data_IF_020174427961
#
_entry.id   IF_020174427961
#
_cell.length_a   1.000
_cell.length_b   1.000
_cell.length_c   1.000
_cell.angle_alpha   90.00
_cell.angle_beta   90.00
_cell.angle_gamma   90.00
#
_symmetry.space_group_name_H-M   'P 1'
#
loop_
_entity.id
_entity.type
_entity.pdbx_description
1 polymer ?
#
# COMPACT_ATOMS: atom_id res chain seq x y z
N UNK A 1 -46.61 5.87 -40.02
CA UNK A 1 -44.86 5.56 -40.34
C UNK A 1 -44.17 6.65 -40.20
N UNK A 2 -44.31 7.64 -39.22
CA UNK A 2 -43.40 8.81 -38.73
C UNK A 2 -43.21 9.21 -37.47
N UNK A 3 -43.58 7.88 -36.45
CA UNK A 3 -43.95 8.73 -34.92
C UNK A 3 -42.97 7.85 -34.45
N UNK A 4 -42.09 6.91 -35.12
CA UNK A 4 -41.32 6.03 -34.24
C UNK A 4 -39.61 6.54 -34.36
N UNK A 5 -39.21 7.47 -34.95
CA UNK A 5 -38.03 7.69 -35.25
C UNK A 5 -37.62 9.05 -33.71
N UNK A 6 -38.39 9.23 -33.25
CA UNK A 6 -37.98 10.45 -31.92
C UNK A 6 -37.81 9.69 -30.70
N UNK A 7 -37.67 8.62 -30.35
CA UNK A 7 -37.15 8.26 -29.15
C UNK A 7 -36.36 7.76 -29.30
N UNK A 8 -35.65 7.47 -30.41
CA UNK A 8 -34.09 6.59 -30.79
C UNK A 8 -32.80 7.72 -30.79
N UNK A 9 -33.05 8.80 -31.10
CA UNK A 9 -31.94 10.26 -30.59
C UNK A 9 -31.25 10.89 -29.24
N UNK A 10 -32.41 10.42 -28.34
CA UNK A 10 -31.95 11.00 -26.86
C UNK A 10 -31.42 9.76 -26.21
N UNK A 11 -30.83 8.55 -26.84
CA UNK A 11 -29.73 7.84 -26.10
C UNK A 11 -28.30 8.26 -26.35
N UNK A 12 -27.85 8.82 -27.12
CA UNK A 12 -26.77 9.67 -27.73
C UNK A 12 -26.18 10.66 -27.50
N UNK A 13 -26.42 11.16 -25.80
CA UNK A 13 -25.37 12.13 -25.36
C UNK A 13 -24.17 11.52 -25.07
N UNK A 14 -22.87 11.92 -26.13
CA UNK A 14 -21.60 11.34 -25.44
C UNK A 14 -21.61 11.96 -23.99
N UNK A 15 -21.46 11.27 -22.97
CA UNK A 15 -21.40 11.57 -21.84
C UNK A 15 -19.99 12.37 -22.05
N UNK A 16 -19.54 13.58 -22.03
CA UNK A 16 -18.42 14.45 -21.64
C UNK A 16 -18.02 14.52 -20.44
N UNK A 17 -17.24 12.49 -20.83
CA UNK A 17 -15.93 12.47 -19.76
C UNK A 17 -15.22 13.74 -19.34
N UNK A 18 -15.82 15.02 -18.34
CA UNK A 18 -14.50 16.00 -17.77
C UNK A 18 -13.74 14.78 -17.03
N UNK A 19 -12.34 14.68 -17.63
CA UNK A 19 -11.02 14.00 -16.90
C UNK A 19 -11.31 14.94 -15.44
N UNK A 20 -11.85 14.38 -14.64
CA UNK A 20 -11.35 15.32 -13.23
C UNK A 20 -10.02 15.65 -12.91
N UNK A 21 -9.71 16.91 -12.88
CA UNK A 21 -8.74 17.27 -12.79
C UNK A 21 -7.66 16.63 -11.89
N UNK A 22 -6.92 16.16 -12.51
CA UNK A 22 -5.87 15.31 -11.74
C UNK A 22 -5.22 15.99 -10.55
N UNK A 23 -5.66 16.85 -9.42
CA UNK A 23 -5.28 17.85 -8.63
C UNK A 23 -4.04 16.57 -7.62
N UNK A 24 -2.84 17.43 -8.22
CA UNK A 24 -1.81 17.19 -7.45
C UNK A 24 -1.49 17.65 -6.09
N UNK A 25 -0.97 16.35 -4.96
CA UNK A 25 -0.29 16.92 -3.68
C UNK A 25 0.77 16.73 -2.95
N UNK A 26 1.44 17.46 -2.62
CA UNK A 26 2.61 17.57 -2.28
C UNK A 26 2.60 17.32 -0.69
N UNK A 27 3.09 15.93 -0.25
CA UNK A 27 3.58 15.56 1.09
C UNK A 27 5.64 16.11 1.16
N UNK A 28 5.61 16.04 2.86
CA UNK A 28 6.82 16.33 2.84
C UNK A 28 7.35 15.07 4.27
N UNK A 29 8.03 14.39 3.97
CA UNK A 29 8.59 13.79 5.24
C UNK A 29 10.01 14.34 5.68
N UNK A 30 10.00 13.98 6.84
CA UNK A 30 11.26 14.06 7.87
C UNK A 30 12.78 13.57 7.07
N UNK A 31 12.51 12.35 6.63
CA UNK A 31 13.37 11.51 6.18
C UNK A 31 12.92 10.72 4.37
N UNK A 32 14.00 11.14 3.51
CA UNK A 32 13.59 9.60 2.50
C UNK A 32 12.84 8.57 2.87
N UNK A 33 12.11 8.19 1.70
CA UNK A 33 12.04 6.42 2.17
C UNK A 33 12.73 5.38 2.06
N UNK A 34 13.29 4.33 2.34
CA UNK A 34 13.89 3.04 2.25
C UNK A 34 13.05 2.32 0.93
N UNK A 35 11.35 2.76 1.30
CA UNK A 35 10.94 1.36 -0.07
C UNK A 35 9.15 2.79 0.18
N UNK A 36 9.12 2.77 -1.32
CA UNK A 36 7.47 3.49 -1.48
C UNK A 36 6.81 2.15 -2.45
N UNK A 37 5.54 1.82 -1.95
CA UNK A 37 5.22 0.50 -2.63
C UNK A 37 3.98 -0.01 -2.85
N UNK A 38 3.09 0.35 -3.84
CA UNK A 38 2.16 0.47 -4.34
C UNK A 38 1.88 -1.29 -3.74
N UNK A 39 -0.17 -1.10 -3.65
CA UNK A 39 -0.26 -2.86 -3.66
C UNK A 39 -1.38 -2.82 -5.06
N UNK A 40 -0.97 -3.68 -5.28
CA UNK A 40 -1.15 -3.93 -7.14
C UNK A 40 -3.13 -3.97 -7.34
N UNK A 41 -3.69 -3.01 -8.08
CA UNK A 41 -5.01 -2.71 -8.28
C UNK A 41 -5.68 -2.44 -6.85
N UNK A 42 -4.99 -1.42 -6.59
CA UNK A 42 -5.14 -0.63 -5.14
C UNK A 42 -4.76 1.04 -5.34
N UNK A 43 -5.37 1.79 -4.71
CA UNK A 43 -4.83 2.99 -4.53
C UNK A 43 -3.91 3.09 -3.73
N UNK A 44 -3.94 2.06 -2.56
CA UNK A 44 -2.85 1.89 -1.10
C UNK A 44 -1.85 1.90 -1.56
N UNK A 45 -0.89 3.22 -0.97
CA UNK A 45 0.41 3.42 -1.00
C UNK A 45 1.08 2.61 0.73
N UNK A 46 2.31 2.17 0.66
CA UNK A 46 2.86 2.11 1.69
C UNK A 46 4.32 2.95 1.67
N UNK A 47 4.61 3.60 2.80
CA UNK A 47 6.36 4.56 2.79
C UNK A 47 6.75 3.96 4.07
N UNK A 48 8.06 3.70 3.70
CA UNK A 48 8.63 3.68 4.65
C UNK A 48 9.98 3.84 5.26
N UNK A 49 10.01 4.73 6.48
CA UNK A 49 10.92 5.84 6.98
C UNK A 49 12.08 4.73 7.75
N UNK A 50 12.69 4.22 7.60
CA UNK A 50 13.76 3.81 8.42
C UNK A 50 14.55 4.27 9.05
N UNK A 51 14.77 5.41 9.02
CA UNK A 51 15.34 6.44 10.57
C UNK A 51 14.44 6.36 11.47
N UNK A 52 13.30 6.60 11.47
CA UNK A 52 12.18 7.02 12.22
C UNK A 52 11.77 5.45 12.91
N UNK A 53 11.75 4.38 12.33
CA UNK A 53 11.54 3.25 12.31
C UNK A 53 9.46 3.20 12.03
N UNK A 54 9.44 3.78 11.40
CA UNK A 54 7.96 4.21 11.04
C UNK A 54 7.40 3.84 9.57
N UNK A 55 6.06 3.14 9.56
CA UNK A 55 5.44 3.00 8.27
C UNK A 55 4.44 3.83 8.49
N UNK A 56 3.98 4.21 7.61
CA UNK A 56 3.05 5.41 6.58
C UNK A 56 2.35 4.71 5.62
N UNK A 57 0.72 5.14 5.68
CA UNK A 57 0.31 4.52 4.78
C UNK A 57 -0.86 5.33 4.45
N UNK A 58 -1.16 5.17 2.41
CA UNK A 58 -2.01 6.29 2.37
C UNK A 58 -2.93 5.38 1.68
N UNK A 59 -4.17 6.02 1.77
CA UNK A 59 -5.69 5.03 0.73
C UNK A 59 -6.14 5.97 -0.49
N UNK A 60 -5.38 6.63 -0.86
CA UNK A 60 -5.64 7.92 -1.74
C UNK A 60 -4.58 8.11 -3.12
N UNK A 61 -3.85 7.21 -3.13
CA UNK A 61 -2.98 7.14 -4.34
C UNK A 61 -1.16 8.50 -3.82
N UNK A 62 -1.30 7.96 -2.79
CA UNK A 62 -0.32 9.31 -2.06
C UNK A 62 -1.21 10.83 -1.51
N UNK A 63 -1.93 10.77 -1.67
CA UNK A 63 -2.39 12.42 -1.46
C UNK A 63 -2.51 12.42 -0.06
N UNK A 64 -3.07 11.59 1.05
CA UNK A 64 -3.14 11.95 2.18
C UNK A 64 -2.23 10.45 2.76
N UNK A 65 -1.37 10.72 4.05
CA UNK A 65 -0.58 9.63 4.80
C UNK A 65 -0.83 9.91 6.04
N UNK A 66 -0.96 8.41 6.35
CA UNK A 66 -1.00 8.11 8.22
C UNK A 66 -0.36 7.00 8.49
N UNK A 67 0.60 7.18 9.76
CA UNK A 67 1.27 6.42 10.42
C UNK A 67 0.39 5.11 10.47
N UNK A 68 0.75 3.64 9.85
CA UNK A 68 0.19 2.38 10.41
C UNK A 68 -0.53 2.35 11.87
N UNK A 69 -1.26 1.61 11.94
CA UNK A 69 -1.97 1.76 13.48
C UNK A 69 -1.08 0.32 14.15
N UNK A 70 -0.72 0.33 15.22
CA UNK A 70 -0.13 -0.39 16.17
C UNK A 70 1.31 -0.29 16.73
N UNK A 71 1.67 -1.30 17.08
CA UNK A 71 3.33 -1.58 18.02
C UNK A 71 4.55 -1.56 17.35
N UNK A 72 4.68 -1.34 16.01
CA UNK A 72 5.85 -1.03 14.79
C UNK A 72 6.12 0.33 14.97
N UNK A 73 5.84 0.96 15.07
CA UNK A 73 6.52 2.26 15.77
C UNK A 73 7.59 2.57 16.24
N UNK A 74 8.42 3.05 15.40
CA UNK A 74 9.91 2.98 16.26
C UNK A 74 10.61 1.42 15.63
N UNK A 75 10.18 0.62 15.38
CA UNK A 75 10.73 -0.53 14.95
C UNK A 75 10.43 -1.26 13.77
N UNK A 76 9.98 -0.71 13.02
CA UNK A 76 9.69 -0.71 11.38
C UNK A 76 11.60 -0.98 11.01
N UNK A 77 12.40 -2.36 10.74
CA UNK A 77 13.23 -1.93 10.31
C UNK A 77 13.25 -2.14 8.41
N UNK A 78 12.18 -3.16 7.68
CA UNK A 78 12.16 -3.20 6.70
C UNK A 78 10.46 -3.42 6.41
N UNK A 79 10.15 -3.04 5.10
CA UNK A 79 9.25 -3.46 4.62
C UNK A 79 8.96 -4.51 3.48
N UNK A 80 7.74 -5.27 3.65
CA UNK A 80 8.01 -6.55 2.67
C UNK A 80 7.11 -6.85 2.15
N UNK A 81 6.68 -6.10 1.36
CA UNK A 81 5.07 -6.37 0.38
C UNK A 81 5.43 -8.07 -0.25
N UNK A 82 3.79 -8.57 -0.10
CA UNK A 82 4.07 -10.13 -0.84
C UNK A 82 3.82 -9.81 -2.39
N UNK A 83 4.94 -10.64 -3.03
CA UNK A 83 5.10 -10.55 -4.62
C UNK A 83 4.04 -11.03 -5.12
N UNK A 84 3.18 -12.28 -4.95
CA UNK A 84 2.16 -12.70 -5.51
C UNK A 84 0.85 -12.58 -4.64
N UNK A 85 0.61 -11.68 -3.44
CA UNK A 85 -0.58 -11.79 -2.80
C UNK A 85 -0.28 -9.95 -2.75
N UNK A 86 -1.93 -9.81 -3.41
CA UNK A 86 -1.94 -7.93 -3.52
C UNK A 86 -2.31 -7.23 -2.55
N UNK A 87 -2.69 -8.38 -1.05
CA UNK A 87 -2.74 -7.76 -0.22
C UNK A 87 -1.84 -7.61 1.22
N UNK A 88 -1.24 -8.89 1.10
CA UNK A 88 -0.23 -9.41 2.05
C UNK A 88 1.15 -7.84 1.92
N UNK A 89 1.31 -8.08 3.23
CA UNK A 89 2.95 -6.61 3.63
C UNK A 89 3.08 -7.57 5.00
N UNK A 90 4.32 -7.38 4.71
CA UNK A 90 5.14 -7.50 6.73
C UNK A 90 5.70 -6.16 7.15
N UNK A 91 6.23 -6.21 7.98
CA UNK A 91 7.26 -4.96 8.95
C UNK A 91 7.84 -6.23 9.52
N UNK A 92 9.41 -6.13 9.18
CA UNK A 92 10.03 -6.81 10.10
C UNK A 92 10.67 -5.64 11.39
N UNK A 93 11.33 -6.57 12.22
CA UNK A 93 11.93 -5.39 13.08
C UNK A 93 13.45 -6.27 13.42
N UNK A 94 14.16 -5.16 13.96
CA UNK A 94 15.79 -6.00 14.24
C UNK A 94 15.78 -6.92 15.27
N UNK A 95 14.73 -7.08 16.43
CA UNK A 95 14.05 -8.02 16.98
C UNK A 95 13.29 -8.86 16.95
N UNK A 96 12.55 -9.76 17.67
CA UNK A 96 11.81 -11.26 17.77
C UNK A 96 10.16 -10.79 16.73
N UNK A 97 10.11 -9.72 17.22
CA UNK A 97 8.76 -9.04 17.04
C UNK A 97 8.24 -8.68 15.78
N UNK A 98 7.52 -8.84 14.86
CA UNK A 98 7.67 -8.30 13.69
C UNK A 98 5.87 -8.88 13.09
N UNK A 99 5.16 -7.87 12.41
CA UNK A 99 4.19 -7.54 12.05
C UNK A 99 3.58 -8.03 10.66
N UNK A 100 2.27 -8.76 10.37
CA UNK A 100 1.85 -9.32 8.95
C UNK A 100 0.64 -8.56 9.04
N UNK A 101 0.58 -8.13 7.50
CA UNK A 101 -0.81 -7.37 7.21
C UNK A 101 -1.41 -8.25 5.91
N UNK A 102 -2.96 -8.64 5.89
CA UNK A 102 -3.51 -9.25 5.19
C UNK A 102 -4.89 -8.20 4.17
N UNK A 103 -4.51 -7.34 4.65
CA UNK A 103 -5.64 -6.00 4.39
C UNK A 103 -4.99 -4.63 4.17
N UNK A 104 -3.43 -4.84 3.03
CA UNK A 104 -3.15 -4.26 2.51
C UNK A 104 -2.85 -2.67 3.53
N UNK A 105 -2.09 -3.33 4.54
CA UNK A 105 -1.59 -2.56 5.74
C UNK A 105 -2.43 -1.95 6.30
N UNK A 106 -3.89 -2.07 6.14
CA UNK A 106 -4.68 -1.06 7.12
C UNK A 106 -4.75 -1.94 8.70
N UNK A 107 -4.48 -3.37 8.53
CA UNK A 107 -4.37 -3.71 9.96
C UNK A 107 -3.02 -4.37 10.09
N UNK A 108 -2.69 -4.74 11.33
CA UNK A 108 -1.09 -5.14 11.51
C UNK A 108 -1.26 -6.66 12.94
N UNK A 109 -0.91 -7.34 12.27
CA UNK A 109 -0.93 -8.73 13.62
C UNK A 109 0.57 -9.00 13.70
N UNK A 110 0.61 -8.60 15.15
CA UNK A 110 2.37 -9.23 15.86
C UNK A 110 2.26 -10.14 15.39
N UNK A 111 3.68 -11.06 15.32
CA UNK A 111 3.87 -12.37 14.92
C UNK A 111 5.25 -12.81 15.96
N UNK A 112 6.03 -13.25 16.26
CA UNK A 112 7.44 -13.76 16.70
C UNK A 112 7.95 -14.58 15.92
N UNK A 113 9.14 -14.68 15.98
CA UNK A 113 10.33 -15.42 15.40
C UNK A 113 11.27 -15.72 16.56
N UNK A 114 11.65 -17.10 16.70
CA UNK A 114 12.62 -17.58 17.73
C UNK A 114 14.23 -16.61 17.56
N UNK A 115 14.76 -16.12 16.70
CA UNK A 115 15.48 -15.50 16.11
C UNK A 115 15.91 -14.16 15.28
N UNK A 116 15.77 -13.13 15.43
CA UNK A 116 16.12 -11.89 14.58
C UNK A 116 16.56 -12.57 13.03
N UNK A 117 15.70 -11.58 12.19
CA UNK A 117 15.81 -11.68 10.84
C UNK A 117 17.44 -11.59 10.45
N UNK A 118 18.03 -12.55 9.52
CA UNK A 118 18.81 -12.52 9.45
C UNK A 118 20.02 -11.56 7.94
N UNK A 119 19.64 -10.79 8.40
CA UNK A 119 19.67 -9.50 6.78
C UNK A 119 21.51 -9.60 6.11
N UNK A 120 21.86 -10.34 6.71
CA UNK A 120 23.34 -10.15 6.46
C UNK A 120 23.56 -11.14 5.13
N UNK A 121 22.79 -12.29 5.24
CA UNK A 121 23.06 -13.79 4.27
C UNK A 121 21.90 -13.38 3.15
N UNK A 122 21.24 -12.28 2.88
CA UNK A 122 20.05 -11.72 2.04
C UNK A 122 18.97 -11.46 2.61
N UNK A 123 17.79 -11.75 1.86
CA UNK A 123 16.88 -11.28 2.15
C UNK A 123 16.21 -12.31 3.22
N UNK A 124 15.42 -11.50 3.87
CA UNK A 124 15.25 -12.62 5.29
C UNK A 124 13.71 -13.35 5.02
N UNK A 125 13.21 -13.08 3.78
CA UNK A 125 12.18 -13.54 3.43
C UNK A 125 12.02 -14.11 2.42
N UNK A 126 11.68 -15.25 2.01
CA UNK A 126 11.37 -15.58 0.49
C UNK A 126 9.84 -16.15 0.66
N UNK A 127 9.08 -16.03 -0.69
CA UNK A 127 7.99 -16.68 -1.01
C UNK A 127 7.69 -17.56 -2.14
N UNK A 128 6.69 -18.07 -1.54
CA UNK A 128 6.51 -19.15 -2.76
C UNK A 128 5.38 -18.71 -3.77
N UNK A 129 4.98 -19.09 -4.77
CA UNK A 129 3.90 -18.46 -5.55
C UNK A 129 2.54 -19.04 -5.76
N UNK A 130 2.59 -19.88 -4.99
CA UNK A 130 1.46 -20.64 -5.15
C UNK A 130 0.72 -21.12 -3.63
N UNK A 131 0.89 -19.89 -2.74
CA UNK A 131 0.36 -19.40 -1.58
C UNK A 131 0.05 -18.14 -1.17
#
# INVERSE_FOLDING_TARGET
LFLLYLVSTLIILPAATLAADAGVKVSRFAHLPSKVSYFDDSSVVLYHDATAGVVYRSEDEGKTWSPVSGSSSGKAAMLVPHPYDKKQAFILSRELTHWRSTDRGKTWQEFLTPEPPATRAGPPMEFHADE
#
